data_IF_678633792417
#
_entry.id   IF_678633792417
#
_cell.length_a   1.000
_cell.length_b   1.000
_cell.length_c   1.000
_cell.angle_alpha   90.00
_cell.angle_beta   90.00
_cell.angle_gamma   90.00
#
_symmetry.space_group_name_H-M   'P 1'
#
loop_
_entity.id
_entity.type
_entity.pdbx_description
1 polymer ?
#
# COMPACT_ATOMS: atom_id res chain seq x y z
N UNK A 1 -6.06 -3.02 -22.93
CA UNK A 1 -6.47 -3.49 -21.46
C UNK A 1 -4.89 -2.64 -20.70
N UNK A 2 -5.75 -1.74 -19.99
CA UNK A 2 -4.66 -0.76 -19.44
C UNK A 2 -4.41 -1.46 -18.17
N UNK A 3 -3.44 -2.14 -17.83
CA UNK A 3 -2.75 -2.64 -16.56
C UNK A 3 -2.30 -1.14 -15.97
N UNK A 4 -3.40 -1.00 -14.56
CA UNK A 4 -2.78 -0.25 -13.37
C UNK A 4 -1.89 -0.62 -12.87
N UNK A 5 -0.74 0.00 -13.59
CA UNK A 5 0.32 -0.28 -12.50
C UNK A 5 0.47 0.78 -11.28
N UNK A 6 1.07 -0.43 -10.13
CA UNK A 6 0.54 0.78 -8.99
C UNK A 6 2.36 1.08 -8.93
N UNK A 7 2.02 2.24 -8.10
CA UNK A 7 3.97 2.62 -7.73
C UNK A 7 4.10 3.38 -6.54
N UNK A 8 5.48 2.76 -6.25
CA UNK A 8 6.28 2.86 -5.00
C UNK A 8 6.02 4.59 -4.75
N UNK A 9 5.45 5.35 -2.93
CA UNK A 9 5.28 6.03 -2.44
C UNK A 9 6.80 6.85 -2.07
N UNK A 10 7.81 5.94 -2.66
CA UNK A 10 8.70 6.51 -2.42
C UNK A 10 9.77 6.38 -3.05
N UNK A 11 9.97 5.63 -4.31
CA UNK A 11 11.19 5.46 -5.03
C UNK A 11 10.34 5.77 -6.65
N UNK A 12 8.76 5.89 -6.75
CA UNK A 12 8.36 6.02 -7.94
C UNK A 12 8.29 5.24 -8.95
N UNK A 13 9.12 3.51 -8.19
CA UNK A 13 9.09 2.72 -9.26
C UNK A 13 7.97 2.13 -9.36
N UNK A 14 7.68 1.52 -10.51
CA UNK A 14 6.72 0.44 -10.53
C UNK A 14 6.43 -0.92 -9.44
N UNK A 15 5.57 -0.96 -8.74
CA UNK A 15 5.22 -2.44 -8.08
C UNK A 15 4.73 -3.74 -8.75
N UNK A 16 6.03 -4.33 -9.11
CA UNK A 16 5.83 -5.25 -10.03
C UNK A 16 5.29 -6.37 -9.25
N UNK A 17 3.79 -6.50 -9.76
CA UNK A 17 3.43 -8.10 -8.48
C UNK A 17 3.58 -9.08 -9.28
N UNK A 18 4.71 -9.25 -9.27
CA UNK A 18 5.31 -10.64 -9.40
C UNK A 18 5.63 -11.04 -8.08
N UNK A 19 4.97 -12.43 -7.51
CA UNK A 19 5.02 -13.20 -6.37
C UNK A 19 6.52 -12.48 -5.49
N UNK A 20 7.22 -12.53 -6.22
CA UNK A 20 8.87 -12.19 -5.22
C UNK A 20 8.97 -11.03 -4.84
N UNK A 21 8.07 -9.73 -5.31
CA UNK A 21 8.08 -8.57 -4.65
C UNK A 21 7.23 -8.09 -3.41
N UNK A 22 7.87 -8.41 -2.31
CA UNK A 22 7.21 -8.02 -1.16
C UNK A 22 7.48 -6.12 -1.17
N UNK A 23 5.85 -6.47 -0.59
CA UNK A 23 5.45 -4.79 -1.29
C UNK A 23 3.72 -4.80 -0.54
N UNK A 24 3.44 -3.43 -0.02
CA UNK A 24 2.03 -2.88 0.43
C UNK A 24 1.34 -2.30 -0.45
N UNK A 25 0.29 -2.88 -1.38
CA UNK A 25 -0.81 -2.18 -2.04
C UNK A 25 -1.76 -1.17 -1.43
N UNK A 26 -2.01 -0.34 -1.50
CA UNK A 26 -3.30 0.77 -0.98
C UNK A 26 -4.41 0.34 -1.16
N UNK A 27 -4.86 0.05 0.11
CA UNK A 27 -6.30 -0.75 -0.09
C UNK A 27 -7.12 0.05 -0.88
N UNK A 28 -6.97 1.93 -1.07
CA UNK A 28 -7.76 2.66 -2.53
C UNK A 28 -7.46 2.45 -3.47
N UNK A 29 -8.51 1.23 -3.79
CA UNK A 29 -8.41 0.93 -5.40
C UNK A 29 -8.13 2.15 -6.39
N UNK A 30 -8.33 3.51 -6.01
CA UNK A 30 -8.29 4.66 -6.53
C UNK A 30 -7.00 5.32 -6.94
N UNK A 31 -6.24 4.98 -5.68
CA UNK A 31 -5.01 5.63 -6.23
C UNK A 31 -3.58 5.29 -6.86
N UNK A 32 -3.47 3.79 -7.28
CA UNK A 32 -2.47 3.09 -7.97
C UNK A 32 -1.49 3.30 -7.14
N UNK A 33 -1.08 3.48 -6.06
CA UNK A 33 -0.13 3.74 -4.80
C UNK A 33 -0.07 2.35 -4.06
N UNK A 34 1.99 2.22 -3.46
CA UNK A 34 1.89 1.28 -2.61
C UNK A 34 3.38 1.72 -1.73
N UNK A 35 3.77 0.29 -1.60
CA UNK A 35 5.29 0.84 -1.08
C UNK A 35 5.70 -0.44 -1.00
N UNK A 36 7.31 -0.46 -1.56
CA UNK A 36 8.29 -1.82 -1.20
C UNK A 36 8.67 -1.53 0.09
N UNK A 37 8.90 -3.27 0.90
CA UNK A 37 9.26 -3.21 1.82
C UNK A 37 10.48 -2.49 2.00
N UNK A 38 11.75 -3.11 1.25
CA UNK A 38 12.53 -2.04 0.81
C UNK A 38 12.93 -0.49 1.13
N UNK A 39 11.80 0.30 0.91
CA UNK A 39 11.65 1.34 0.97
C UNK A 39 10.76 2.17 1.90
N UNK A 40 9.76 0.91 3.17
CA UNK A 40 9.63 1.06 4.17
C UNK A 40 10.60 1.39 5.34
N UNK A 41 9.85 1.96 6.48
CA UNK A 41 10.94 2.02 7.23
C UNK A 41 10.44 0.98 8.59
N UNK A 42 9.88 -0.14 8.05
CA UNK A 42 9.15 -1.36 9.11
C UNK A 42 10.85 -2.02 9.20
N UNK A 43 10.68 -2.86 10.47
CA UNK A 43 11.92 -3.42 10.95
C UNK A 43 11.46 -5.32 10.32
N UNK A 44 12.53 -6.03 10.50
CA UNK A 44 12.09 -7.46 10.30
C UNK A 44 10.83 -8.14 11.00
N UNK A 45 10.58 -7.91 12.29
CA UNK A 45 9.45 -8.40 12.50
C UNK A 45 8.12 -7.58 12.06
N UNK A 46 8.31 -6.71 11.92
CA UNK A 46 6.88 -5.88 11.20
C UNK A 46 7.02 -6.14 10.09
N UNK A 47 7.72 -6.54 9.14
CA UNK A 47 8.06 -7.00 7.52
C UNK A 47 7.40 -8.33 7.95
N UNK A 48 7.80 -9.47 8.81
CA UNK A 48 7.15 -10.60 8.99
C UNK A 48 5.58 -10.74 9.27
N UNK A 49 5.30 -9.85 10.12
CA UNK A 49 4.14 -10.12 10.47
C UNK A 49 3.03 -9.66 9.44
N UNK A 50 3.50 -8.74 8.81
CA UNK A 50 2.61 -7.93 7.60
C UNK A 50 2.47 -8.98 6.61
N UNK A 51 4.02 -9.82 6.12
CA UNK A 51 3.63 -10.60 5.04
C UNK A 51 2.57 -11.89 5.28
N UNK A 52 2.65 -12.53 6.75
CA UNK A 52 2.36 -13.33 7.15
C UNK A 52 0.51 -13.39 7.69
N UNK A 53 0.12 -11.51 7.41
CA UNK A 53 -1.23 -11.69 7.49
C UNK A 53 -1.46 -10.28 6.76
N UNK A 54 -0.98 -10.62 5.08
CA UNK A 54 -1.15 -10.02 3.85
C UNK A 54 -3.09 -9.86 3.54
N UNK A 55 -3.31 -10.73 3.83
CA UNK A 55 -4.67 -11.16 3.08
C UNK A 55 -5.71 -10.47 4.10
N UNK A 56 -5.15 -10.24 5.40
CA UNK A 56 -5.82 -9.27 6.52
C UNK A 56 -5.66 -7.75 6.84
N UNK A 57 -4.08 -7.55 6.36
CA UNK A 57 -3.85 -6.16 6.50
C UNK A 57 -4.45 -5.03 5.43
N UNK A 58 -5.11 -4.24 5.93
CA UNK A 58 -5.34 -2.98 5.36
C UNK A 58 -4.14 -1.86 5.20
N UNK A 59 -3.67 -1.50 3.91
CA UNK A 59 -2.58 -0.58 3.74
C UNK A 59 -3.25 1.17 3.25
N UNK A 60 -2.78 2.78 3.43
CA UNK A 60 -3.15 3.31 3.00
C UNK A 60 -2.19 4.11 3.29
N UNK A 61 -2.03 4.58 1.72
CA UNK A 61 -1.12 5.58 1.57
C UNK A 61 -1.21 6.93 1.96
N UNK A 62 -0.40 7.72 2.56
CA UNK A 62 -0.70 9.21 2.91
C UNK A 62 -1.83 10.29 2.85
N UNK A 63 -2.01 9.74 0.87
CA UNK A 63 -3.01 10.49 0.44
C UNK A 63 -4.57 10.09 1.22
N UNK A 64 -4.76 8.66 0.91
CA UNK A 64 -6.09 8.10 1.35
C UNK A 64 -6.25 7.78 2.86
N UNK A 65 -5.37 7.73 3.30
CA UNK A 65 -5.48 7.44 5.19
C UNK A 65 -6.37 8.94 5.34
N UNK A 66 -6.13 10.31 4.64
CA UNK A 66 -7.00 10.98 4.84
C UNK A 66 -8.66 10.98 4.81
N UNK A 67 -8.43 10.49 3.58
CA UNK A 67 -9.92 10.17 3.00
C UNK A 67 -11.10 9.68 3.93
N UNK A 68 -10.39 8.24 4.81
CA UNK A 68 -11.39 7.56 5.19
C UNK A 68 -11.85 8.15 6.36
N UNK A 69 -11.23 9.09 7.09
CA UNK A 69 -12.55 10.37 8.48
C UNK A 69 -12.91 11.35 7.14
N UNK A 70 -13.10 11.90 5.71
CA UNK A 70 -13.95 12.58 5.55
C UNK A 70 -15.44 12.44 4.59
N UNK A 71 -16.09 11.31 5.35
CA UNK A 71 -17.42 11.40 5.90
C UNK A 71 -17.31 12.16 7.42
N UNK A 72 -17.63 13.57 6.78
CA UNK A 72 -18.16 14.55 7.94
C UNK A 72 -19.63 14.16 8.07
N UNK A 73 -19.95 13.29 8.89
CA UNK A 73 -21.50 13.64 9.25
C UNK A 73 -21.75 14.72 9.88
N UNK A 74 -22.41 15.48 9.24
CA UNK A 74 -23.50 16.79 8.90
C UNK A 74 -24.32 15.93 9.95
N UNK A 75 -23.97 16.41 11.23
CA UNK A 75 -25.23 16.54 12.24
C UNK A 75 -26.76 17.88 11.82
#
# INVERSE_FOLDING_TARGET
MSESRNFCVKCDEVLTGRDTEKMLKCTANSCNKGIHYTCSSYNTSELQFLESNKDHVKWFCGGCKNTNDAVKINL
#
